data_IF_310833338783
#
_entry.id   IF_310833338783
#
_cell.length_a   1.000
_cell.length_b   1.000
_cell.length_c   1.000
_cell.angle_alpha   90.00
_cell.angle_beta   90.00
_cell.angle_gamma   90.00
#
_symmetry.space_group_name_H-M   'P 1'
#
loop_
_entity.id
_entity.type
_entity.pdbx_description
1 polymer ?
#
# COMPACT_ATOMS: atom_id res chain seq x y z
N UNK A 1 -2.22 0.93 21.42
CA UNK A 1 -2.50 0.26 20.00
C UNK A 1 -1.24 -0.32 19.28
N UNK A 2 -1.22 -1.17 19.12
CA UNK A 2 0.09 -1.74 18.41
C UNK A 2 -0.43 -1.83 16.28
N UNK A 3 0.43 -1.86 16.38
CA UNK A 3 0.76 -1.27 14.56
C UNK A 3 1.27 -2.19 13.99
N UNK A 4 1.05 -3.09 12.25
CA UNK A 4 1.91 -4.38 11.77
C UNK A 4 1.95 -3.15 10.45
N UNK A 5 3.22 -3.11 10.25
CA UNK A 5 3.78 -2.48 8.60
C UNK A 5 4.17 -3.56 7.98
N UNK A 6 3.42 -3.95 7.38
CA UNK A 6 4.33 -5.22 6.14
C UNK A 6 4.22 -4.52 4.90
N UNK A 7 5.79 -4.87 4.24
CA UNK A 7 6.39 -3.96 3.24
C UNK A 7 7.13 -2.86 4.19
N UNK A 8 7.64 -2.81 5.43
CA UNK A 8 8.44 -2.21 6.32
C UNK A 8 9.51 -2.15 5.35
N UNK A 9 10.75 -2.31 4.97
CA UNK A 9 12.10 -2.29 4.26
C UNK A 9 11.49 -0.87 3.17
N UNK A 10 10.39 -1.23 2.43
CA UNK A 10 10.11 -0.55 1.56
C UNK A 10 9.97 1.03 1.35
N UNK A 11 10.69 1.60 0.21
CA UNK A 11 9.94 3.04 0.60
C UNK A 11 9.11 4.04 1.15
N UNK A 12 7.70 3.21 1.01
CA UNK A 12 6.73 3.91 1.39
C UNK A 12 6.52 3.25 2.81
N UNK A 13 7.18 2.54 2.90
CA UNK A 13 6.75 1.86 4.27
C UNK A 13 7.85 2.38 5.59
N UNK A 14 9.29 2.79 4.90
CA UNK A 14 10.25 3.76 5.93
C UNK A 14 9.29 5.26 6.10
N UNK A 15 8.78 5.89 4.74
CA UNK A 15 7.96 7.18 5.05
C UNK A 15 6.82 6.92 6.02
N UNK A 16 5.99 5.92 6.02
CA UNK A 16 4.94 5.59 7.22
C UNK A 16 5.64 5.39 8.25
N UNK A 17 6.63 4.51 8.29
CA UNK A 17 7.23 4.46 9.84
C UNK A 17 7.35 6.07 10.69
N UNK A 18 8.29 6.60 9.54
CA UNK A 18 8.71 8.67 9.67
C UNK A 18 7.53 9.34 10.60
N UNK A 19 6.25 8.86 9.81
CA UNK A 19 5.61 9.71 9.99
C UNK A 19 4.37 9.13 11.12
N UNK A 20 5.06 8.24 11.67
CA UNK A 20 3.82 7.84 12.85
C UNK A 20 4.74 7.93 14.08
N UNK A 21 5.91 7.81 13.70
CA UNK A 21 7.20 8.18 15.39
C UNK A 21 6.78 9.64 15.14
N UNK A 22 6.52 10.30 14.25
CA UNK A 22 6.12 11.91 14.46
C UNK A 22 4.87 12.04 15.15
N UNK A 23 3.71 11.81 14.51
CA UNK A 23 2.37 11.61 15.39
C UNK A 23 2.23 10.59 16.68
N UNK A 24 2.86 9.99 16.79
CA UNK A 24 2.65 8.91 17.91
C UNK A 24 1.56 8.36 18.68
N UNK A 25 0.24 8.84 18.03
CA UNK A 25 -0.82 8.64 18.06
C UNK A 25 -1.77 8.67 16.69
N UNK A 26 -3.00 7.82 16.23
CA UNK A 26 -3.80 8.16 15.68
C UNK A 26 -4.73 7.62 16.39
N UNK A 27 -6.19 8.51 15.61
CA UNK A 27 -7.58 8.54 16.28
C UNK A 27 -7.28 8.78 18.00
N UNK A 28 -6.44 9.94 18.03
CA UNK A 28 -6.34 9.99 19.76
C UNK A 28 -5.78 8.85 20.38
N UNK A 29 -5.37 7.77 20.08
CA UNK A 29 -4.66 6.45 20.65
C UNK A 29 -3.49 6.50 20.72
N UNK A 30 -2.76 6.27 21.83
CA UNK A 30 -1.18 6.31 21.84
C UNK A 30 -0.88 5.10 20.74
N UNK A 31 0.46 5.18 20.55
CA UNK A 31 0.62 4.09 19.97
C UNK A 31 2.19 3.31 20.67
N UNK A 32 1.31 2.07 20.99
CA UNK A 32 2.44 1.94 22.03
C UNK A 32 3.81 0.54 21.70
N UNK A 33 3.15 0.05 20.07
CA UNK A 33 4.78 -0.51 19.70
C UNK A 33 4.55 -0.49 17.81
N UNK A 34 5.12 -1.13 17.05
CA UNK A 34 5.58 -1.15 15.78
C UNK A 34 6.16 -2.05 15.51
N UNK A 35 5.46 -2.90 14.88
CA UNK A 35 5.93 -3.99 14.06
C UNK A 35 6.39 -3.72 12.51
N UNK A 36 7.69 -3.97 12.11
CA UNK A 36 8.07 -3.78 10.57
C UNK A 36 8.13 -5.21 10.00
N UNK A 37 7.27 -5.61 9.34
CA UNK A 37 7.88 -7.04 8.38
C UNK A 37 8.36 -6.66 6.83
N UNK A 38 9.41 -7.28 6.38
CA UNK A 38 9.35 -7.51 4.78
C UNK A 38 10.53 -8.77 4.94
N UNK A 39 10.36 -9.33 3.51
CA UNK A 39 11.75 -10.18 2.91
C UNK A 39 12.62 -10.09 3.77
N UNK A 40 13.44 -8.77 4.10
CA UNK A 40 14.27 -8.34 4.51
C UNK A 40 14.07 -7.96 6.22
N UNK A 41 15.32 -7.81 7.21
CA UNK A 41 15.19 -6.69 8.19
C UNK A 41 14.87 -5.54 7.58
N UNK A 42 13.42 -4.37 8.23
CA UNK A 42 13.35 -3.43 8.21
C UNK A 42 14.17 -2.47 8.47
N UNK A 43 15.04 -1.36 8.30
CA UNK A 43 16.09 -0.43 9.65
C UNK A 43 14.57 0.01 9.96
N UNK A 44 15.10 0.54 11.36
CA UNK A 44 14.40 1.70 12.16
C UNK A 44 15.31 2.40 12.96
N UNK A 45 15.28 3.69 13.38
CA UNK A 45 16.09 4.32 14.64
C UNK A 45 15.94 3.76 15.73
N UNK A 46 17.31 3.52 16.20
CA UNK A 46 17.51 3.02 17.76
C UNK A 46 17.18 3.60 18.74
N UNK A 47 16.60 5.32 18.66
CA UNK A 47 16.33 6.05 19.81
C UNK A 47 14.82 6.38 19.02
N UNK A 48 13.94 5.53 20.08
CA UNK A 48 12.55 6.20 19.48
C UNK A 48 11.97 6.00 20.83
N UNK A 49 10.46 6.77 21.22
CA UNK A 49 9.41 6.50 22.46
C UNK A 49 8.84 5.57 22.19
N UNK A 50 8.46 5.25 20.77
CA UNK A 50 8.16 4.00 20.33
C UNK A 50 8.64 2.76 20.33
N UNK A 51 8.46 1.89 21.05
CA UNK A 51 9.18 0.24 20.79
C UNK A 51 8.81 -0.38 19.84
N UNK A 52 10.08 -0.64 18.77
CA UNK A 52 9.57 -1.45 17.34
C UNK A 52 10.74 -2.76 17.47
N UNK A 53 10.01 -3.32 17.18
CA UNK A 53 10.36 -4.60 16.08
C UNK A 53 10.19 -5.05 14.49
N UNK A 54 11.48 -5.32 14.25
CA UNK A 54 11.75 -5.78 12.96
C UNK A 54 11.93 -7.20 12.59
N UNK A 55 11.38 -8.11 12.08
CA UNK A 55 11.01 -9.69 11.62
C UNK A 55 10.70 -9.66 10.38
N UNK A 56 11.56 -10.79 9.72
CA UNK A 56 11.82 -11.00 8.51
C UNK A 56 11.35 -11.93 7.81
N UNK A 57 10.57 -12.54 6.57
CA UNK A 57 9.68 -13.44 6.06
C UNK A 57 9.53 -13.49 4.47
N UNK A 58 9.00 -14.54 4.21
CA UNK A 58 8.09 -14.73 2.95
C UNK A 58 6.53 -14.52 3.55
N UNK A 59 5.69 -13.30 2.70
CA UNK A 59 4.38 -13.02 2.75
C UNK A 59 3.41 -14.43 2.15
N UNK A 60 4.14 -14.96 1.29
CA UNK A 60 3.75 -16.36 0.69
C UNK A 60 3.49 -17.47 1.50
N UNK A 61 4.37 -17.54 2.82
CA UNK A 61 4.23 -18.49 3.88
C UNK A 61 2.87 -17.87 4.64
N UNK A 62 2.05 -18.85 4.83
CA UNK A 62 0.81 -18.35 5.48
C UNK A 62 0.73 -18.46 6.77
N UNK A 63 1.98 -19.86 7.20
CA UNK A 63 2.54 -19.80 8.62
C UNK A 63 3.06 -18.28 9.35
N UNK A 64 3.97 -17.62 8.45
CA UNK A 64 4.30 -16.44 8.37
C UNK A 64 3.28 -15.55 8.63
N UNK A 65 2.07 -15.67 8.27
CA UNK A 65 1.06 -14.49 8.18
C UNK A 65 0.38 -14.98 9.39
N UNK A 66 0.26 -16.05 10.15
CA UNK A 66 -0.28 -16.40 11.41
C UNK A 66 0.28 -16.08 12.46
N UNK A 67 1.75 -16.35 12.04
CA UNK A 67 2.32 -15.81 13.36
C UNK A 67 2.70 -13.99 13.75
N UNK A 68 2.46 -13.64 12.70
CA UNK A 68 2.06 -12.04 12.40
C UNK A 68 1.20 -11.78 13.49
N UNK A 69 0.33 -12.10 13.10
CA UNK A 69 -1.65 -12.03 13.64
C UNK A 69 -1.52 -12.24 15.12
N UNK A 70 -1.00 -13.54 15.26
CA UNK A 70 -0.65 -13.92 17.35
C UNK A 70 -0.69 -12.53 17.86
N UNK A 71 -0.09 -11.52 17.69
CA UNK A 71 -0.18 -10.28 18.49
C UNK A 71 -0.94 -9.57 18.59
N UNK A 72 -2.13 -9.96 17.84
CA UNK A 72 -3.09 -9.11 17.73
C UNK A 72 -3.18 -7.51 17.18
N UNK A 73 -2.40 -6.70 16.33
CA UNK A 73 -1.96 -5.46 15.98
C UNK A 73 -3.88 -4.92 15.57
N UNK A 74 -3.60 -3.72 16.33
CA UNK A 74 -5.03 -2.99 16.14
C UNK A 74 -5.05 -2.21 14.84
N UNK A 75 -3.74 -1.99 14.26
CA UNK A 75 -3.75 -1.68 12.43
C UNK A 75 -2.66 -2.46 11.66
N UNK A 76 -3.15 -2.90 10.71
CA UNK A 76 -2.16 -3.44 9.42
C UNK A 76 -2.24 -2.45 8.34
N UNK A 77 -0.88 -2.10 8.23
CA UNK A 77 -0.63 -1.21 6.68
C UNK A 77 -0.15 -2.87 5.92
N UNK A 78 -0.63 -2.73 4.97
CA UNK A 78 -0.34 -4.19 3.72
C UNK A 78 0.50 -3.64 2.67
N UNK A 79 1.13 -3.53 2.96
CA UNK A 79 2.38 -2.89 1.75
C UNK A 79 3.21 -3.56 0.64
N UNK A 80 3.31 -4.70 1.67
CA UNK A 80 4.30 -5.76 1.03
C UNK A 80 4.12 -6.30 -0.61
N UNK A 81 4.79 -5.87 -1.42
CA UNK A 81 4.03 -6.69 -3.07
C UNK A 81 5.65 -6.80 -3.66
N UNK A 82 5.91 -7.20 -4.78
CA UNK A 82 6.40 -7.43 -5.70
C UNK A 82 5.73 -6.37 -7.10
N UNK A 83 6.78 -5.99 -7.34
CA UNK A 83 6.27 -4.50 -8.45
C UNK A 83 5.72 -5.28 -9.75
N UNK A 84 5.07 -3.99 -10.32
CA UNK A 84 4.26 -4.93 -11.95
C UNK A 84 4.63 -5.19 -13.13
N UNK A 85 6.33 -4.75 -13.14
CA UNK A 85 6.92 -5.62 -13.87
C UNK A 85 7.24 -6.88 -13.51
N UNK A 86 8.19 -6.95 -12.08
CA UNK A 86 8.46 -8.27 -12.27
C UNK A 86 6.88 -9.24 -11.78
N UNK A 87 6.15 -8.61 -11.42
CA UNK A 87 4.79 -9.73 -11.52
C UNK A 87 4.52 -10.23 -13.07
N UNK A 88 5.17 -9.26 -13.80
CA UNK A 88 4.82 -9.63 -15.01
C UNK A 88 5.60 -10.43 -15.58
N UNK A 89 6.75 -10.37 -15.39
CA UNK A 89 7.78 -11.46 -15.37
C UNK A 89 7.92 -12.76 -15.06
N UNK A 90 7.13 -13.12 -13.68
CA UNK A 90 7.30 -13.85 -12.88
C UNK A 90 6.40 -14.60 -12.42
N UNK A 91 5.10 -14.74 -13.16
CA UNK A 91 4.14 -14.93 -12.64
C UNK A 91 3.50 -15.23 -11.71
N UNK A 92 4.26 -16.45 -11.43
CA UNK A 92 3.74 -17.51 -10.33
C UNK A 92 4.61 -16.84 -8.90
N UNK A 93 5.46 -16.16 -9.06
CA UNK A 93 6.04 -15.54 -8.04
C UNK A 93 5.26 -14.25 -7.26
N UNK A 94 4.49 -13.36 -8.53
CA UNK A 94 3.30 -12.27 -8.70
C UNK A 94 1.90 -12.71 -7.68
N UNK A 95 1.55 -13.87 -8.54
CA UNK A 95 0.98 -14.72 -7.58
C UNK A 95 0.93 -15.01 -6.14
N UNK A 96 2.09 -15.37 -5.85
CA UNK A 96 2.64 -16.50 -4.43
C UNK A 96 2.12 -14.78 -3.84
N UNK A 97 2.97 -14.31 -4.09
CA UNK A 97 2.96 -12.72 -2.63
C UNK A 97 2.15 -11.68 -3.09
N UNK A 98 1.28 -11.39 -3.78
CA UNK A 98 0.39 -10.30 -4.21
C UNK A 98 -1.02 -11.01 -3.96
N UNK A 99 -1.33 -12.08 -4.66
CA UNK A 99 -2.64 -12.41 -4.62
C UNK A 99 -2.55 -13.48 -3.04
N UNK A 100 -1.77 -14.76 -2.92
CA UNK A 100 -2.48 -15.73 -1.98
C UNK A 100 -1.53 -14.63 -0.69
N UNK A 101 -0.80 -14.11 -0.66
CA UNK A 101 -0.10 -13.93 0.39
C UNK A 101 -0.96 -12.74 1.01
N UNK A 102 -1.97 -12.02 0.03
CA UNK A 102 -2.64 -11.36 0.63
C UNK A 102 -3.99 -12.25 1.22
N UNK A 103 -4.33 -13.15 0.44
CA UNK A 103 -5.72 -13.57 1.38
C UNK A 103 -4.67 -14.75 2.39
N UNK A 104 -4.00 -15.15 2.35
CA UNK A 104 -3.13 -16.00 3.76
C UNK A 104 -3.42 -14.95 4.91
N UNK A 105 -2.77 -13.62 5.10
CA UNK A 105 -3.31 -12.77 6.02
C UNK A 105 -4.50 -12.51 6.37
N UNK A 106 -5.88 -12.12 5.31
CA UNK A 106 -7.04 -12.34 5.78
C UNK A 106 -7.32 -13.33 6.39
N UNK A 107 -7.03 -14.30 5.72
CA UNK A 107 -7.13 -15.89 6.36
C UNK A 107 -6.77 -16.11 8.31
N UNK A 108 -5.57 -15.30 8.05
CA UNK A 108 -4.80 -15.51 9.60
C UNK A 108 -5.47 -14.39 10.18
N UNK A 109 -6.28 -13.31 10.02
CA UNK A 109 -7.17 -12.47 10.97
C UNK A 109 -8.05 -13.17 11.06
N UNK A 110 -8.91 -13.84 10.18
CA UNK A 110 -9.99 -14.12 10.02
C UNK A 110 -10.55 -15.26 11.55
N UNK A 111 -9.19 -16.43 11.18
CA UNK A 111 -8.65 -17.54 12.11
C UNK A 111 -8.37 -16.48 13.88
N UNK A 112 -8.07 -15.71 13.96
CA UNK A 112 -8.27 -15.24 15.55
C UNK A 112 -9.62 -15.43 15.97
N UNK A 113 -10.63 -15.17 15.52
CA UNK A 113 -11.95 -15.71 15.99
C UNK A 113 -12.99 -13.70 16.04
N UNK A 114 -14.35 -13.99 16.28
CA UNK A 114 -15.05 -12.98 16.24
C UNK A 114 -15.00 -11.24 16.94
N UNK A 115 -13.84 -12.08 17.97
CA UNK A 115 -13.37 -10.61 18.84
C UNK A 115 -12.34 -10.06 18.32
N UNK A 116 -12.24 -10.39 17.55
CA UNK A 116 -10.38 -9.54 16.66
C UNK A 116 -11.16 -8.86 14.90
N UNK A 117 -11.33 -7.93 14.84
CA UNK A 117 -11.33 -6.87 13.72
C UNK A 117 -10.57 -5.63 13.74
N UNK A 118 -9.42 -6.30 13.20
CA UNK A 118 -8.42 -4.41 13.55
C UNK A 118 -8.42 -4.18 11.88
N UNK A 119 -8.30 -2.87 11.96
CA UNK A 119 -8.16 -1.80 10.81
C UNK A 119 -7.12 -2.59 9.41
N UNK A 120 -7.58 -2.93 8.60
CA UNK A 120 -6.23 -3.41 7.50
C UNK A 120 -6.50 -2.11 6.33
N UNK A 121 -5.14 -1.25 6.34
CA UNK A 121 -5.17 0.08 5.06
C UNK A 121 -3.95 -1.37 4.45
N UNK A 122 -4.91 -1.42 3.12
CA UNK A 122 -4.22 -2.27 1.58
C UNK A 122 -3.87 -1.15 0.56
N UNK A 123 -2.68 -1.60 0.08
CA UNK A 123 -2.30 -0.92 -0.96
C UNK A 123 -2.39 -1.43 -2.55
N UNK A 124 -3.56 -1.05 -3.01
CA UNK A 124 -3.94 -1.08 -4.32
C UNK A 124 -3.19 -0.28 -4.88
N UNK A 125 -3.51 -0.99 -6.53
CA UNK A 125 -2.72 0.35 -7.45
C UNK A 125 -3.96 0.62 -8.50
N UNK A 126 -3.42 2.24 -9.06
CA UNK A 126 -4.62 2.56 -10.87
C UNK A 126 -3.58 1.36 -11.54
N UNK A 127 -3.42 0.75 -11.58
CA UNK A 127 -3.18 -0.67 -12.76
C UNK A 127 -4.54 -1.74 -12.66
N UNK A 128 -5.06 -1.53 -11.54
CA UNK A 128 -6.33 -2.20 -11.78
C UNK A 128 -7.42 -1.82 -12.73
N UNK A 129 -7.17 -0.45 -13.42
CA UNK A 129 -7.93 0.02 -14.64
C UNK A 129 -6.95 -0.11 -15.46
N UNK A 130 -7.81 -0.76 -16.50
CA UNK A 130 -7.57 -0.74 -18.28
C UNK A 130 -7.75 -0.24 -18.93
N UNK A 131 -7.34 0.41 -20.17
CA UNK A 131 -8.08 0.93 -21.34
C UNK A 131 -8.88 0.35 -22.29
N UNK A 132 -10.21 0.79 -22.71
CA UNK A 132 -9.91 2.48 -22.73
C UNK A 132 -10.39 2.83 -21.77
N UNK A 133 -9.58 4.56 -21.36
CA UNK A 133 -9.90 4.92 -20.49
C UNK A 133 -11.29 5.98 -20.94
N UNK A 134 -12.14 6.41 -20.03
CA UNK A 134 -12.39 7.99 -20.38
C UNK A 134 -11.61 9.05 -19.62
N UNK A 135 -12.31 10.25 -20.17
CA UNK A 135 -11.00 11.43 -19.92
C UNK A 135 -10.61 11.87 -18.39
N UNK A 136 -11.83 11.49 -17.37
CA UNK A 136 -11.33 11.25 -16.29
C UNK A 136 -12.33 9.96 -16.05
N UNK A 137 -11.19 9.61 -14.59
CA UNK A 137 -12.16 7.95 -13.73
C UNK A 137 -12.50 8.66 -12.99
N UNK A 138 -14.24 8.28 -13.12
CA UNK A 138 -14.76 8.20 -11.55
C UNK A 138 -14.56 7.39 -10.55
N UNK A 139 -14.69 7.40 -9.01
CA UNK A 139 -14.84 6.82 -8.06
C UNK A 139 -15.32 5.34 -8.49
N UNK A 140 -16.78 5.49 -9.50
CA UNK A 140 -17.30 4.08 -9.26
C UNK A 140 -16.81 3.57 -10.64
N UNK A 141 -15.73 3.87 -11.67
CA UNK A 141 -15.09 3.19 -12.30
C UNK A 141 -14.88 1.74 -12.56
N UNK A 142 -15.11 0.71 -13.42
CA UNK A 142 -14.54 -0.72 -13.00
C UNK A 142 -13.26 -1.03 -12.78
N UNK A 143 -13.14 -2.00 -12.58
CA UNK A 143 -11.57 -2.68 -12.26
C UNK A 143 -12.16 -3.50 -13.84
N UNK A 144 -10.60 -3.11 -14.69
CA UNK A 144 -10.32 -3.82 -16.15
C UNK A 144 -8.89 -4.42 -16.05
N UNK A 145 -8.42 -4.51 -15.11
CA UNK A 145 -6.68 -5.18 -14.82
C UNK A 145 -5.85 -5.43 -16.06
N UNK A 146 -5.40 -4.59 -17.16
CA UNK A 146 -4.53 -5.67 -18.26
C UNK A 146 -3.27 -5.88 -18.34
N UNK A 147 -2.84 -6.37 -16.75
CA UNK A 147 -1.65 -6.65 -15.97
C UNK A 147 -1.79 -7.92 -15.34
N UNK A 148 -0.85 -8.85 -15.36
CA UNK A 148 -0.74 -9.79 -13.96
C UNK A 148 -1.28 -8.86 -12.44
N UNK A 149 0.12 -8.33 -12.37
CA UNK A 149 -0.08 -7.36 -10.86
C UNK A 149 -1.64 -6.61 -11.15
N UNK A 150 -2.04 -6.13 -11.89
CA UNK A 150 -3.22 -5.48 -11.99
C UNK A 150 -4.54 -5.98 -11.13
N UNK A 151 -4.21 -7.26 -11.96
CA UNK A 151 -5.52 -8.47 -11.76
C UNK A 151 -5.29 -8.93 -10.28
N UNK A 152 -3.99 -9.48 -9.73
CA UNK A 152 -3.82 -9.25 -8.31
C UNK A 152 -3.62 -8.50 -7.36
N UNK A 153 -4.09 -7.13 -7.73
CA UNK A 153 -4.57 -6.15 -6.67
C UNK A 153 -6.03 -5.68 -6.77
N UNK A 154 -6.78 -6.15 -8.02
CA UNK A 154 -8.13 -6.30 -8.16
C UNK A 154 -8.94 -7.27 -7.35
N UNK A 155 -8.58 -8.75 -7.32
CA UNK A 155 -8.55 -10.04 -6.28
C UNK A 155 -8.27 -9.43 -5.41
N UNK A 156 -7.17 -9.07 -4.65
CA UNK A 156 -7.08 -8.26 -3.59
C UNK A 156 -8.10 -7.67 -2.64
N UNK A 157 -8.67 -6.54 -3.65
CA UNK A 157 -9.74 -5.36 -3.43
C UNK A 157 -11.03 -6.17 -3.01
N UNK A 158 -11.00 -7.16 -3.94
CA UNK A 158 -12.79 -7.76 -3.52
C UNK A 158 -12.41 -8.81 -2.44
N UNK A 159 -11.39 -9.29 -2.28
CA UNK A 159 -11.39 -10.47 -1.25
C UNK A 159 -11.41 -9.23 -0.02
N UNK A 160 -11.12 -8.05 0.35
CA UNK A 160 -11.01 -7.02 1.44
C UNK A 160 -12.52 -7.04 1.64
N UNK A 161 -13.00 -6.79 0.32
CA UNK A 161 -14.24 -6.15 0.22
C UNK A 161 -15.20 -6.76 0.93
N UNK A 162 -15.16 -8.07 0.63
CA UNK A 162 -16.12 -9.35 1.46
C UNK A 162 -15.82 -9.68 2.69
N UNK A 163 -14.23 -9.79 3.25
CA UNK A 163 -14.13 -9.98 4.89
C UNK A 163 -14.94 -8.96 5.49
N UNK A 164 -14.93 -7.45 4.88
CA UNK A 164 -14.92 -6.31 5.67
C UNK A 164 -16.64 -6.40 5.26
N UNK A 165 -17.43 -6.51 4.82
CA UNK A 165 -18.71 -6.89 5.03
C UNK A 165 -19.38 -8.06 5.52
N UNK A 166 -18.22 -9.02 6.00
CA UNK A 166 -18.63 -9.60 6.89
C UNK A 166 -17.92 -9.59 8.25
N UNK A 167 -17.51 -8.50 8.63
CA UNK A 167 -17.25 -7.52 9.64
C UNK A 167 -15.75 -8.83 10.38
N UNK A 168 -15.17 -9.48 9.51
CA UNK A 168 -13.71 -10.02 9.79
C UNK A 168 -12.89 -9.35 9.94
N UNK A 169 -12.99 -7.82 9.23
CA UNK A 169 -11.75 -6.83 8.95
C UNK A 169 -12.39 -5.39 8.93
N UNK A 170 -11.82 -4.52 9.58
CA UNK A 170 -12.08 -2.99 8.98
C UNK A 170 -11.76 -2.51 8.06
N UNK A 171 -11.61 -3.02 6.79
CA UNK A 171 -11.12 -2.67 6.05
C UNK A 171 -10.68 -1.44 5.33
N UNK A 172 -9.81 -0.76 4.84
CA UNK A 172 -9.50 0.03 3.45
C UNK A 172 -8.45 0.28 2.60
N UNK A 173 -8.85 0.04 1.17
CA UNK A 173 -7.96 -0.21 -0.14
C UNK A 173 -7.92 1.45 -0.25
N UNK A 174 -6.34 1.42 -0.83
CA UNK A 174 -6.00 2.67 -1.32
C UNK A 174 -5.41 2.13 -2.71
N UNK A 175 -6.17 2.76 -3.87
CA UNK A 175 -5.50 2.55 -4.93
C UNK A 175 -4.64 3.85 -5.33
N UNK A 176 -3.13 3.24 -4.97
CA UNK A 176 -2.03 4.44 -5.54
C UNK A 176 -2.06 4.44 -6.65
N UNK A 177 -1.64 5.76 -7.35
CA UNK A 177 -0.81 6.68 -8.25
C UNK A 177 0.12 5.53 -8.73
N UNK A 178 1.17 6.42 -9.61
CA UNK A 178 2.59 6.72 -9.86
C UNK A 178 3.25 6.97 -8.46
N UNK A 179 4.05 6.45 -7.69
CA UNK A 179 4.70 7.29 -6.91
C UNK A 179 6.30 7.80 -7.29
N UNK A 180 6.14 9.24 -7.52
CA UNK A 180 7.46 9.92 -7.82
C UNK A 180 8.01 11.21 -7.43
N UNK A 181 9.29 11.24 -7.12
CA UNK A 181 10.25 10.27 -7.57
C UNK A 181 10.59 9.68 -6.54
N UNK A 182 11.04 8.46 -6.80
CA UNK A 182 11.42 7.42 -6.39
C UNK A 182 12.90 7.44 -5.58
N UNK A 183 13.53 7.55 -4.88
CA UNK A 183 15.17 7.21 -4.86
C UNK A 183 15.73 6.33 -4.87
N UNK A 184 16.94 5.89 -5.56
CA UNK A 184 17.58 5.36 -5.28
C UNK A 184 17.82 5.06 -6.97
N UNK A 185 18.34 3.76 -6.92
CA UNK A 185 18.45 2.66 -8.43
C UNK A 185 16.64 2.33 -8.80
N UNK A 186 16.62 2.49 -10.02
CA UNK A 186 15.56 1.76 -11.12
C UNK A 186 15.35 0.36 -10.47
N UNK A 187 13.89 0.12 -10.42
CA UNK A 187 13.47 -1.09 -10.04
C UNK A 187 12.58 -1.67 -11.14
N UNK A 188 12.05 -2.86 -11.48
CA UNK A 188 11.26 -3.59 -12.52
C UNK A 188 9.78 -2.89 -12.36
N UNK A 189 9.39 -1.64 -12.07
CA UNK A 189 7.50 -1.16 -11.89
C UNK A 189 8.09 -0.59 -13.14
N UNK A 190 7.28 -1.06 -14.29
CA UNK A 190 6.86 -0.44 -15.34
C UNK A 190 6.37 0.97 -15.25
N UNK A 191 6.35 1.57 -14.11
CA UNK A 191 5.94 3.42 -14.34
C UNK A 191 7.35 3.87 -13.54
N UNK A 192 7.94 2.89 -13.26
CA UNK A 192 9.60 3.44 -12.69
C UNK A 192 10.44 4.58 -13.95
N UNK A 193 10.05 4.56 -14.71
CA UNK A 193 10.96 5.61 -15.95
C UNK A 193 10.00 7.19 -15.78
N UNK A 194 9.00 7.74 -15.18
CA UNK A 194 8.86 8.66 -15.21
C UNK A 194 9.25 9.40 -13.52
N UNK A 195 10.01 8.43 -12.94
CA UNK A 195 11.22 8.57 -11.78
C UNK A 195 12.39 8.96 -12.19
N UNK A 196 12.31 8.11 -13.58
CA UNK A 196 13.92 8.13 -13.81
C UNK A 196 14.43 9.51 -15.09
N UNK A 197 13.31 9.82 -15.37
CA UNK A 197 12.99 11.03 -16.54
C UNK A 197 13.31 12.08 -15.60
N UNK A 198 13.39 12.18 -14.51
CA UNK A 198 13.71 13.76 -13.06
C UNK A 198 15.01 12.98 -12.71
N UNK A 199 14.74 11.65 -12.40
CA UNK A 199 16.13 11.35 -11.24
C UNK A 199 17.46 11.17 -12.09
N UNK A 200 17.81 10.50 -13.05
CA UNK A 200 18.88 10.12 -14.15
C UNK A 200 19.18 11.83 -14.28
N UNK A 201 18.65 12.75 -15.15
CA UNK A 201 19.45 14.23 -15.65
C UNK A 201 19.82 14.89 -14.50
N UNK A 202 19.43 14.48 -12.87
CA UNK A 202 20.28 15.50 -11.88
C UNK A 202 20.92 14.80 -11.81
N UNK A 203 21.09 13.57 -11.96
CA UNK A 203 22.84 12.75 -11.54
C UNK A 203 23.58 13.24 -12.55
N UNK A 204 23.23 13.22 -14.03
CA UNK A 204 24.07 14.09 -14.92
C UNK A 204 23.73 12.59 -15.70
N UNK A 205 23.52 11.77 -15.96
CA UNK A 205 22.72 10.32 -16.41
C UNK A 205 21.67 10.84 -17.41
N UNK A 206 21.48 9.77 -18.54
CA UNK A 206 20.66 10.30 -19.65
C UNK A 206 19.28 9.52 -19.62
N UNK A 207 18.23 9.95 -19.38
CA UNK A 207 17.04 9.21 -19.31
C UNK A 207 16.05 8.74 -20.51
N UNK A 208 15.06 7.80 -20.48
CA UNK A 208 14.53 7.56 -21.64
C UNK A 208 12.98 7.82 -21.10
N UNK A 209 12.29 8.46 -22.18
CA UNK A 209 10.99 8.17 -22.15
C UNK A 209 10.25 7.45 -22.93
N UNK A 210 9.80 6.36 -22.15
CA UNK A 210 9.13 5.01 -23.26
C UNK A 210 7.85 5.36 -23.85
N UNK A 211 7.01 6.47 -23.36
CA UNK A 211 5.89 7.06 -23.77
C UNK A 211 5.80 8.26 -24.64
N UNK A 212 4.15 8.88 -24.92
CA UNK A 212 4.21 9.77 -25.80
C UNK A 212 4.68 11.08 -24.86
N UNK A 213 5.46 12.48 -25.27
CA UNK A 213 4.95 13.48 -23.96
C UNK A 213 3.58 14.08 -23.62
N UNK A 214 3.09 13.59 -24.57
CA UNK A 214 1.07 13.93 -23.83
C UNK A 214 0.97 13.24 -23.10
N UNK A 215 1.04 12.02 -22.48
CA UNK A 215 0.79 10.70 -21.94
C UNK A 215 0.51 11.85 -20.48
N UNK A 216 -1.02 11.45 -20.11
CA UNK A 216 -1.53 12.16 -19.12
C UNK A 216 -1.40 10.79 -17.71
N UNK A 217 -0.90 11.60 -16.57
CA UNK A 217 -0.54 10.19 -15.88
C UNK A 217 -1.18 10.73 -14.28
N UNK A 218 -1.13 9.78 -13.66
CA UNK A 218 -1.82 9.84 -12.36
C UNK A 218 -0.57 9.91 -11.09
N UNK A 219 -0.14 10.75 -10.83
CA UNK A 219 1.10 10.62 -9.59
C UNK A 219 0.85 11.01 -8.26
N UNK A 220 1.63 10.66 -7.19
CA UNK A 220 1.95 11.18 -6.12
C UNK A 220 3.12 11.66 -5.36
N UNK A 221 3.88 12.13 -4.05
CA UNK A 221 5.05 11.97 -3.72
C UNK A 221 4.89 10.68 -2.93
N UNK A 222 6.27 10.21 -2.19
CA UNK A 222 6.31 9.35 -1.49
C UNK A 222 5.25 9.78 -0.21
N UNK A 223 5.41 11.21 0.09
CA UNK A 223 5.21 11.76 1.47
C UNK A 223 3.59 11.68 1.42
N UNK A 224 3.23 11.85 0.43
CA UNK A 224 1.91 11.87 0.21
C UNK A 224 1.03 10.64 0.48
N UNK A 225 1.61 9.65 -0.19
CA UNK A 225 1.31 8.29 0.03
C UNK A 225 0.93 7.80 0.97
N UNK A 226 2.45 8.35 1.85
CA UNK A 226 2.49 7.79 3.64
C UNK A 226 1.49 8.84 4.12
N UNK A 227 0.88 9.98 3.91
CA UNK A 227 -0.15 10.35 4.81
C UNK A 227 -1.61 10.04 4.41
N UNK A 228 -1.63 9.54 3.04
CA UNK A 228 -3.15 8.96 2.53
C UNK A 228 -3.48 7.59 3.18
N UNK A 229 -2.19 6.76 3.69
CA UNK A 229 -2.15 5.72 4.69
C UNK A 229 -2.79 6.12 6.04
N UNK A 230 -2.08 6.63 6.32
CA UNK A 230 -2.18 7.02 7.68
C UNK A 230 -3.86 7.84 8.07
N UNK A 231 -4.46 8.69 7.12
CA UNK A 231 -5.78 9.46 7.26
C UNK A 231 -6.55 8.05 6.80
N UNK A 232 -6.36 7.05 5.82
CA UNK A 232 -7.03 5.57 5.81
C UNK A 232 -7.29 4.87 6.70
N UNK A 233 -6.64 5.12 7.61
CA UNK A 233 -6.48 4.24 8.97
C UNK A 233 -6.96 4.99 9.78
N UNK A 234 -6.94 6.02 10.01
CA UNK A 234 -7.84 7.68 10.74
C UNK A 234 -9.40 7.12 10.68
N UNK A 235 -9.74 6.94 9.31
CA UNK A 235 -11.27 6.87 8.73
C UNK A 235 -12.15 6.32 8.99
N UNK A 236 -13.11 6.93 9.57
CA UNK A 236 -14.70 6.45 9.78
C UNK A 236 -14.86 5.37 8.65
N UNK A 237 -14.93 4.51 8.58
CA UNK A 237 -15.30 3.40 7.72
C UNK A 237 -17.06 3.13 7.43
N UNK A 238 -17.66 3.47 8.39
CA UNK A 238 -19.36 3.79 8.65
C UNK A 238 -19.54 4.58 7.58
N UNK A 239 -18.75 5.72 7.12
CA UNK A 239 -19.31 6.74 6.56
C UNK A 239 -18.84 6.91 4.95
N UNK A 240 -18.36 5.34 4.39
CA UNK A 240 -18.17 4.78 3.14
C UNK A 240 -19.45 3.95 2.42
N UNK A 241 -20.40 3.97 3.12
CA UNK A 241 -21.48 3.08 2.51
C UNK A 241 -20.99 2.08 1.68
N UNK A 242 -20.22 1.12 2.29
CA UNK A 242 -19.62 -0.05 2.12
C UNK A 242 -18.26 -0.11 1.01
N UNK A 243 -18.45 1.09 0.32
CA UNK A 243 -17.30 1.48 -0.81
C UNK A 243 -15.78 1.28 0.39
N UNK A 244 -15.33 0.66 0.27
CA UNK A 244 -13.75 0.49 1.56
C UNK A 244 -12.89 0.13 0.42
N UNK A 245 -12.72 0.92 -1.01
CA UNK A 245 -11.50 0.60 -1.68
C UNK A 245 -11.88 2.35 -2.24
N UNK A 246 -10.90 3.30 -2.14
CA UNK A 246 -10.46 4.56 -2.53
C UNK A 246 -9.50 4.78 -3.49
N UNK A 247 -10.25 5.76 -4.60
CA UNK A 247 -8.78 6.29 -5.13
C UNK A 247 -8.18 7.56 -4.86
N UNK A 248 -7.04 7.46 -5.14
CA UNK A 248 -6.25 8.80 -4.09
C UNK A 248 -6.13 9.82 -4.89
N UNK A 249 -6.56 10.91 -4.71
CA UNK A 249 -6.54 12.18 -5.62
C UNK A 249 -6.01 13.23 -5.00
N UNK A 250 -4.72 13.74 -5.51
CA UNK A 250 -4.16 14.97 -4.94
C UNK A 250 -5.13 16.10 -5.17
N UNK A 251 -5.65 16.58 -5.97
CA UNK A 251 -6.29 17.47 -6.60
C UNK A 251 -7.62 17.44 -5.43
N UNK A 252 -8.13 16.61 -4.10
CA UNK A 252 -8.77 17.09 -2.85
C UNK A 252 -8.28 17.38 -2.05
N UNK A 253 -6.90 17.23 -2.28
CA UNK A 253 -6.38 17.39 -0.85
C UNK A 253 -5.49 18.83 -0.84
N UNK A 254 -5.08 19.30 -1.82
CA UNK A 254 -3.95 20.67 -2.23
C UNK A 254 -4.67 22.14 -2.93
N UNK A 255 -6.15 22.16 -2.91
CA UNK A 255 -6.23 23.61 -2.95
C UNK A 255 -5.37 24.12 -1.82
N UNK A 256 -4.71 25.07 -1.68
CA UNK A 256 -4.39 26.09 -0.45
C UNK A 256 -4.89 27.17 -1.27
N UNK A 257 -6.46 27.33 -0.28
CA UNK A 257 -6.96 28.75 -0.63
C UNK A 257 -5.76 29.80 -1.05
N UNK A 258 -5.82 29.89 -2.19
CA UNK A 258 -4.75 31.41 -2.31
C UNK A 258 -5.46 32.92 -1.73
N UNK A 259 -4.56 33.27 -1.25
CA UNK A 259 -5.90 34.67 -0.93
C UNK A 259 -5.87 35.08 -1.93
#
# INVERSE_FOLDING_TARGET
MKILIMGGAGMIGQKLLNLLLKKEKLNNQKISEITLFDIIEAPYPNNTNIPIQSKSGDISDIDVSKNLILSKPDIIFHLAAIVSGQAEQEFDLGWDINAKGSWGLFEAIRHQGENYCPRLVFTSSIAVFGAPFPDKIPDDFFTTPLTSYGAQKAISELLLADYSRKKMIDGVSIRLPTICVRPGKPNLAASGFFSGIIREPLNGQEAILPVNPDVRHWHATPRAAAGFLVHAAEINTSKLNDRITLNLSLIHISEPTRP
#
